data_IF_459273819265
#
_entry.id   IF_459273819265
#
_cell.length_a   1.000
_cell.length_b   1.000
_cell.length_c   1.000
_cell.angle_alpha   90.00
_cell.angle_beta   90.00
_cell.angle_gamma   90.00
#
_symmetry.space_group_name_H-M   'P 1'
#
loop_
_entity.id
_entity.type
_entity.pdbx_description
1 polymer ?
#
# COMPACT_ATOMS: atom_id res chain seq x y z
N UNK A 1 -7.78 -60.04 3.85
CA UNK A 1 -8.21 -58.58 4.60
C UNK A 1 -10.10 -58.07 3.85
N UNK A 2 -10.90 -58.63 4.41
CA UNK A 2 -12.79 -58.27 4.12
C UNK A 2 -12.73 -56.88 4.53
N UNK A 3 -13.62 -56.73 4.07
CA UNK A 3 -13.95 -55.04 4.41
C UNK A 3 -14.07 -54.81 5.73
N UNK A 4 -14.87 -55.68 6.76
CA UNK A 4 -15.19 -55.37 7.90
C UNK A 4 -13.81 -55.57 8.87
N UNK A 5 -12.65 -56.37 8.33
CA UNK A 5 -11.80 -56.09 9.03
C UNK A 5 -10.88 -54.87 8.85
N UNK A 6 -10.93 -54.64 7.83
CA UNK A 6 -10.31 -53.22 6.98
C UNK A 6 -11.05 -52.10 7.83
N UNK A 7 -11.65 -51.94 7.78
CA UNK A 7 -12.41 -51.11 9.10
C UNK A 7 -12.11 -50.99 10.05
N UNK A 8 -12.50 -52.62 10.92
CA UNK A 8 -12.01 -52.30 12.27
C UNK A 8 -10.87 -52.07 12.66
N UNK A 9 -9.44 -52.72 11.72
CA UNK A 9 -8.17 -52.29 11.82
C UNK A 9 -7.95 -50.70 12.05
N UNK A 10 -8.56 -50.13 11.04
CA UNK A 10 -8.10 -48.76 11.02
C UNK A 10 -9.08 -47.66 11.42
N UNK A 11 -10.39 -47.92 11.79
CA UNK A 11 -11.29 -47.03 12.46
C UNK A 11 -11.15 -46.32 13.07
N UNK A 12 -9.90 -46.91 14.26
CA UNK A 12 -9.73 -45.96 15.88
C UNK A 12 -8.76 -44.95 15.64
N UNK A 13 -7.92 -45.01 14.56
CA UNK A 13 -6.80 -44.21 13.73
C UNK A 13 -7.44 -43.13 13.17
N UNK A 14 -8.80 -43.48 11.85
CA UNK A 14 -9.40 -42.36 11.50
C UNK A 14 -10.22 -41.33 12.17
N UNK A 15 -10.91 -41.97 13.78
CA UNK A 15 -11.12 -40.91 14.65
C UNK A 15 -10.27 -40.62 15.45
N UNK A 16 -9.17 -40.87 15.73
CA UNK A 16 -8.03 -39.63 16.38
C UNK A 16 -7.87 -39.08 14.74
N UNK A 17 -7.65 -38.86 14.05
CA UNK A 17 -7.22 -37.65 13.17
C UNK A 17 -8.87 -36.97 12.86
N UNK A 18 -9.91 -37.41 13.09
CA UNK A 18 -10.91 -36.64 13.16
C UNK A 18 -10.98 -36.06 14.03
N UNK A 19 -10.60 -36.17 15.06
CA UNK A 19 -10.61 -35.59 16.64
C UNK A 19 -9.45 -34.47 16.54
N UNK A 20 -8.47 -34.78 15.54
CA UNK A 20 -7.13 -33.80 15.64
C UNK A 20 -7.74 -32.41 14.93
N UNK A 21 -8.09 -32.80 13.70
CA UNK A 21 -8.79 -32.08 12.79
C UNK A 21 -9.82 -31.25 13.53
N UNK A 22 -10.99 -31.23 14.26
CA UNK A 22 -11.34 -30.96 14.84
C UNK A 22 -10.54 -29.44 16.15
N UNK A 23 -9.99 -30.30 17.20
CA UNK A 23 -9.32 -29.67 17.78
C UNK A 23 -8.20 -28.62 17.31
N UNK A 24 -7.86 -28.38 16.05
CA UNK A 24 -6.83 -27.57 15.23
C UNK A 24 -7.60 -26.63 14.97
N UNK A 25 -8.93 -27.25 14.34
CA UNK A 25 -9.98 -26.20 13.86
C UNK A 25 -10.51 -25.17 14.74
N UNK A 26 -10.22 -25.75 16.19
CA UNK A 26 -10.75 -24.40 17.42
C UNK A 26 -9.87 -24.08 18.34
N UNK A 27 -8.33 -23.85 17.43
CA UNK A 27 -7.19 -23.12 17.83
C UNK A 27 -7.11 -23.55 19.55
N UNK A 28 -7.30 -25.35 19.94
CA UNK A 28 -6.99 -25.45 21.29
C UNK A 28 -5.83 -26.35 21.54
N UNK A 29 -5.45 -27.02 20.67
CA UNK A 29 -4.14 -27.77 20.37
C UNK A 29 -3.38 -27.80 19.41
N UNK A 30 -1.90 -27.04 19.26
CA UNK A 30 -1.07 -27.04 18.57
C UNK A 30 0.02 -27.94 18.42
N UNK A 31 -0.32 -28.74 20.09
CA UNK A 31 1.20 -29.95 19.19
C UNK A 31 0.54 -31.37 18.37
N UNK A 32 -0.55 -30.85 18.87
CA UNK A 32 -1.36 -32.31 17.46
C UNK A 32 -1.07 -31.93 16.28
N UNK A 33 -0.64 -31.06 15.85
CA UNK A 33 -0.72 -30.24 14.41
C UNK A 33 0.80 -31.09 13.75
N UNK A 34 1.48 -31.41 14.32
CA UNK A 34 2.31 -32.12 13.95
C UNK A 34 2.82 -33.35 13.19
N UNK A 35 1.39 -34.09 13.77
CA UNK A 35 1.05 -35.65 13.62
C UNK A 35 0.48 -35.57 12.14
N UNK A 36 -0.67 -34.29 11.47
CA UNK A 36 -1.70 -34.50 10.75
C UNK A 36 -0.59 -34.69 9.68
N UNK A 37 0.25 -34.59 9.15
CA UNK A 37 0.91 -34.45 7.95
C UNK A 37 1.36 -36.09 7.30
N UNK A 38 1.32 -36.98 8.42
CA UNK A 38 1.65 -38.25 8.64
C UNK A 38 0.21 -38.76 8.83
N UNK A 39 -0.59 -38.54 9.19
CA UNK A 39 -1.93 -39.40 9.60
C UNK A 39 -2.85 -39.05 7.89
N UNK A 40 -2.82 -37.76 7.35
CA UNK A 40 -2.97 -37.52 6.54
C UNK A 40 -2.58 -38.30 5.04
N UNK A 41 -1.24 -38.33 5.10
CA UNK A 41 -1.00 -39.45 4.16
C UNK A 41 -1.26 -41.02 4.24
N UNK A 42 -1.33 -41.42 5.35
CA UNK A 42 -2.12 -42.76 5.70
C UNK A 42 -3.69 -42.83 5.39
N UNK A 43 -4.26 -42.05 5.91
CA UNK A 43 -5.82 -41.12 4.90
C UNK A 43 -5.74 -41.50 3.81
N UNK A 44 -4.83 -41.04 3.19
CA UNK A 44 -4.74 -40.63 1.26
C UNK A 44 -4.54 -42.42 0.93
N UNK A 45 -3.62 -43.30 1.47
CA UNK A 45 -3.28 -44.65 1.04
C UNK A 45 -4.74 -45.56 1.27
N UNK A 46 -5.16 -45.43 2.58
CA UNK A 46 -6.22 -46.11 2.37
C UNK A 46 -7.51 -45.70 1.67
N UNK A 47 -7.57 -44.27 1.78
CA UNK A 47 -8.81 -43.92 0.15
C UNK A 47 -8.40 -44.80 -1.03
N UNK A 48 -7.57 -44.72 -1.35
CA UNK A 48 -6.79 -45.60 -2.53
C UNK A 48 -7.21 -47.09 -2.34
N UNK A 49 -6.72 -47.87 -1.12
CA UNK A 49 -6.67 -48.95 -1.34
C UNK A 49 -8.56 -49.11 -1.27
N UNK A 50 -9.52 -48.92 -0.48
CA UNK A 50 -10.63 -48.62 -0.48
C UNK A 50 -11.85 -48.62 -1.86
N UNK A 51 -10.77 -47.89 -2.97
CA UNK A 51 -11.40 -47.62 -3.65
C UNK A 51 -10.90 -48.68 -4.89
N UNK A 52 -9.47 -48.87 -4.81
CA UNK A 52 -8.98 -50.17 -5.84
C UNK A 52 -9.66 -51.75 -5.45
N UNK A 53 -10.45 -52.00 -4.26
CA UNK A 53 -10.66 -52.89 -3.65
C UNK A 53 -12.39 -52.94 -3.32
N UNK A 54 -13.05 -51.47 -4.32
CA UNK A 54 -14.67 -51.50 -4.62
C UNK A 54 -15.37 -52.07 -3.00
N UNK A 55 -14.69 -51.25 -1.51
CA UNK A 55 -15.65 -51.74 -0.58
C UNK A 55 -16.56 -50.72 -0.13
N UNK A 56 -16.88 -49.98 -1.13
CA UNK A 56 -18.31 -49.20 -1.30
C UNK A 56 -18.18 -47.85 -1.29
N UNK A 57 -19.06 -46.99 -1.68
CA UNK A 57 -19.22 -45.74 -1.07
C UNK A 57 -19.32 -45.11 -0.20
N UNK A 58 -19.84 -45.73 1.17
CA UNK A 58 -19.95 -45.36 2.72
C UNK A 58 -18.59 -45.38 3.27
N UNK A 59 -17.65 -45.79 2.98
CA UNK A 59 -15.54 -45.85 3.75
C UNK A 59 -15.32 -44.84 2.38
N UNK A 60 -15.35 -44.69 1.44
CA UNK A 60 -14.50 -44.08 0.29
C UNK A 60 -14.97 -42.47 0.44
N UNK A 61 -16.08 -42.55 0.80
CA UNK A 61 -16.69 -41.06 1.29
C UNK A 61 -16.24 -40.58 2.28
N UNK A 62 -16.37 -41.48 3.77
CA UNK A 62 -15.94 -40.79 5.16
C UNK A 62 -14.16 -40.61 5.03
N UNK A 63 -13.32 -41.53 4.04
CA UNK A 63 -11.87 -41.72 3.76
C UNK A 63 -11.72 -40.22 2.86
N UNK A 64 -12.44 -39.84 2.10
CA UNK A 64 -12.51 -38.49 1.14
C UNK A 64 -12.39 -37.22 1.51
N UNK A 65 -13.57 -37.65 2.36
CA UNK A 65 -14.18 -36.32 3.63
C UNK A 65 -12.80 -35.98 4.39
N UNK A 66 -12.26 -36.95 5.19
CA UNK A 66 -11.61 -37.13 5.96
C UNK A 66 -9.81 -36.16 5.45
N UNK A 67 -9.77 -36.84 3.77
CA UNK A 67 -8.42 -36.47 3.55
C UNK A 67 -8.47 -34.49 2.62
N UNK A 68 -10.07 -33.77 2.33
CA UNK A 68 -9.92 -32.93 2.06
C UNK A 68 -9.74 -31.96 3.34
N UNK A 69 -10.45 -32.79 4.54
CA UNK A 69 -10.50 -31.42 5.54
C UNK A 69 -8.89 -31.78 5.94
N UNK A 70 -8.12 -32.88 6.42
CA UNK A 70 -6.64 -32.87 6.17
C UNK A 70 -5.87 -32.01 5.28
N UNK A 71 -6.38 -31.73 3.93
CA UNK A 71 -5.76 -31.16 2.94
C UNK A 71 -5.69 -29.41 3.49
N UNK A 72 -6.81 -29.31 3.45
CA UNK A 72 -7.18 -28.13 3.97
C UNK A 72 -6.59 -27.36 5.47
N UNK A 73 -6.33 -28.48 6.27
CA UNK A 73 -5.68 -28.01 7.76
C UNK A 73 -4.04 -28.17 7.48
N UNK A 74 -3.24 -29.19 6.43
CA UNK A 74 -2.31 -28.54 5.88
C UNK A 74 -1.73 -27.43 5.59
N UNK A 75 -2.38 -27.29 4.96
CA UNK A 75 -2.61 -25.74 3.97
C UNK A 75 -3.03 -24.72 4.29
N UNK A 76 -3.89 -24.90 6.07
CA UNK A 76 -4.15 -23.60 6.29
C UNK A 76 -3.36 -22.48 6.65
N UNK A 77 -3.07 -21.53 5.88
CA UNK A 77 -2.22 -20.39 5.84
C UNK A 77 -2.96 -19.87 7.42
N UNK A 78 -3.03 -20.01 8.50
CA UNK A 78 -2.87 -19.46 9.70
C UNK A 78 -1.95 -18.47 9.74
N UNK A 79 -2.86 -17.05 9.93
CA UNK A 79 -1.83 -15.72 10.04
C UNK A 79 -0.75 -15.34 8.86
N UNK A 80 -1.24 -16.09 7.31
CA UNK A 80 0.30 -15.18 6.22
C UNK A 80 -0.39 -13.77 5.63
N UNK A 81 -1.76 -13.59 5.79
CA UNK A 81 -2.24 -12.00 5.44
C UNK A 81 -1.13 -10.81 6.57
N UNK A 82 -1.76 -11.34 7.88
CA UNK A 82 -1.20 -9.64 9.00
C UNK A 82 0.26 -9.96 8.73
N UNK A 83 1.01 -11.24 9.05
CA UNK A 83 2.22 -11.36 8.65
C UNK A 83 3.08 -11.32 7.57
N UNK A 84 2.65 -11.00 6.17
CA UNK A 84 3.02 -10.70 5.14
C UNK A 84 3.14 -9.15 5.08
N UNK A 85 2.32 -8.43 5.46
CA UNK A 85 1.46 -7.37 5.69
C UNK A 85 2.74 -7.01 6.35
N UNK A 86 2.36 -6.72 7.55
CA UNK A 86 3.76 -6.36 8.43
C UNK A 86 5.07 -6.67 8.35
N UNK A 87 5.84 -8.08 7.46
CA UNK A 87 6.81 -8.02 6.72
C UNK A 87 7.16 -7.58 5.67
N UNK A 88 6.07 -6.79 5.13
CA UNK A 88 5.78 -6.13 4.22
C UNK A 88 6.25 -4.78 3.76
N UNK A 89 6.20 -3.28 5.35
CA UNK A 89 6.10 -2.77 5.83
C UNK A 89 7.00 -2.70 6.60
N UNK A 90 7.79 -3.66 7.35
CA UNK A 90 8.92 -3.58 8.15
C UNK A 90 10.38 -3.69 7.28
N UNK A 91 10.27 -4.60 6.35
CA UNK A 91 10.93 -5.25 5.87
C UNK A 91 11.06 -4.55 3.58
N UNK A 92 10.19 -5.13 3.29
CA UNK A 92 10.04 -5.37 1.57
C UNK A 92 10.28 -4.28 0.64
N UNK A 93 9.24 -3.22 1.97
CA UNK A 93 9.37 -1.86 1.17
C UNK A 93 10.28 -0.43 1.40
N UNK A 94 11.06 -0.88 2.81
CA UNK A 94 12.05 -0.29 3.17
C UNK A 94 13.20 -0.74 2.43
N UNK A 95 13.33 -1.49 2.48
CA UNK A 95 14.97 -2.08 1.53
C UNK A 95 14.46 -2.04 0.20
N UNK A 96 13.46 -2.04 -0.36
CA UNK A 96 13.25 -1.28 -1.60
C UNK A 96 13.15 -0.06 -2.00
N UNK A 97 13.12 0.83 -1.09
CA UNK A 97 13.61 2.29 -0.94
C UNK A 97 14.60 2.68 -0.92
N UNK A 98 15.51 1.87 0.09
CA UNK A 98 16.96 1.68 -0.40
C UNK A 98 18.03 1.61 -1.19
N UNK A 99 17.34 0.40 -1.86
CA UNK A 99 17.88 -0.19 -3.13
C UNK A 99 18.31 0.70 -4.25
N UNK A 100 16.90 1.52 -4.22
CA UNK A 100 17.00 2.37 -5.47
C UNK A 100 16.83 3.78 -4.96
N UNK A 101 17.54 4.52 -4.10
CA UNK A 101 17.36 5.58 -3.39
C UNK A 101 17.66 6.67 -4.41
N UNK A 102 18.58 6.31 -5.28
CA UNK A 102 19.03 7.64 -6.19
C UNK A 102 17.81 7.87 -7.48
N UNK A 103 17.19 7.06 -7.35
CA UNK A 103 15.64 7.44 -8.10
C UNK A 103 14.66 8.25 -7.50
N UNK A 104 14.95 7.71 -6.14
CA UNK A 104 14.04 9.43 -4.94
C UNK A 104 14.52 10.52 -5.15
N UNK A 105 15.90 10.44 -5.05
CA UNK A 105 16.50 11.18 -4.94
C UNK A 105 16.09 12.74 -6.53
N UNK A 106 16.61 11.59 -7.82
CA UNK A 106 15.66 12.36 -9.22
C UNK A 106 14.69 12.67 -8.87
N UNK A 107 13.73 11.99 -8.26
CA UNK A 107 11.83 11.82 -8.39
C UNK A 107 11.61 13.35 -7.11
N UNK A 108 12.85 13.40 -6.38
CA UNK A 108 12.50 14.50 -5.60
C UNK A 108 12.91 15.47 -6.06
N UNK A 109 14.27 15.95 -6.95
CA UNK A 109 14.73 17.18 -7.77
C UNK A 109 13.46 17.68 -8.66
N UNK A 110 12.59 16.84 -9.11
CA UNK A 110 11.54 16.68 -10.53
C UNK A 110 10.45 17.51 -9.90
N UNK A 111 10.53 17.23 -8.63
CA UNK A 111 8.97 17.73 -8.10
C UNK A 111 9.08 19.11 -6.90
N UNK A 112 10.17 18.92 -6.16
CA UNK A 112 10.31 20.20 -5.14
C UNK A 112 11.06 21.68 -6.23
N UNK A 113 11.73 21.37 -7.14
CA UNK A 113 12.29 22.14 -7.90
C UNK A 113 11.50 23.04 -8.53
N UNK A 114 10.13 22.40 -9.26
CA UNK A 114 9.11 23.44 -10.01
C UNK A 114 8.33 23.73 -8.78
N UNK A 115 8.09 22.82 -7.64
CA UNK A 115 7.44 23.74 -6.22
C UNK A 115 7.99 24.71 -5.68
N UNK A 116 9.03 24.82 -5.26
CA UNK A 116 9.91 26.00 -4.73
C UNK A 116 9.80 26.99 -5.98
N UNK A 117 9.78 27.06 -7.03
CA UNK A 117 10.20 28.24 -8.11
C UNK A 117 8.47 28.61 -8.49
N UNK A 118 7.72 27.61 -8.70
CA UNK A 118 6.46 28.44 -8.66
C UNK A 118 6.12 29.02 -6.95
N UNK A 119 5.78 28.45 -6.17
CA UNK A 119 5.41 29.09 -4.69
C UNK A 119 6.39 30.38 -4.73
N UNK A 120 7.91 30.47 -4.94
CA UNK A 120 8.21 31.99 -4.98
C UNK A 120 8.28 32.42 -5.93
N UNK A 121 8.08 32.37 -6.93
CA UNK A 121 7.20 33.26 -8.37
C UNK A 121 6.24 34.07 -7.68
N UNK A 122 5.18 33.76 -6.94
CA UNK A 122 4.12 34.61 -6.20
C UNK A 122 4.67 35.75 -5.21
N UNK A 123 5.86 36.08 -5.47
CA UNK A 123 6.56 36.97 -4.47
C UNK A 123 7.42 37.73 -5.67
N UNK A 124 6.87 37.23 -6.88
CA UNK A 124 7.63 38.15 -8.45
C UNK A 124 6.95 38.96 -9.17
N UNK A 125 5.84 37.75 -9.72
CA UNK A 125 4.67 37.97 -10.36
C UNK A 125 3.61 36.94 -10.50
N UNK A 126 2.66 36.80 -10.05
CA UNK A 126 1.59 36.47 -9.48
C UNK A 126 0.86 36.07 -10.94
N UNK A 127 0.91 36.96 -12.21
CA UNK A 127 0.46 36.38 -13.04
C UNK A 127 0.41 35.03 -13.25
N UNK A 128 1.96 34.64 -13.33
CA UNK A 128 2.05 33.45 -13.50
C UNK A 128 1.79 32.09 -12.98
N UNK A 129 1.51 32.04 -11.38
CA UNK A 129 0.30 31.26 -10.46
C UNK A 129 -0.76 31.40 -11.13
N UNK A 130 -1.37 32.49 -11.11
CA UNK A 130 -3.07 32.46 -11.40
C UNK A 130 -3.07 31.85 -12.97
N UNK A 131 -2.31 32.04 -14.22
CA UNK A 131 -2.14 31.48 -15.29
C UNK A 131 -2.25 30.05 -15.10
N UNK A 132 -1.72 29.32 -14.35
CA UNK A 132 -1.58 28.10 -13.95
C UNK A 132 -2.28 27.40 -13.31
N UNK A 133 -3.46 28.11 -12.19
CA UNK A 133 -4.26 27.68 -11.32
C UNK A 133 -6.12 27.92 -12.24
N UNK A 134 -5.74 29.24 -12.53
CA UNK A 134 -7.27 29.51 -13.69
C UNK A 134 -8.28 29.60 -12.50
N UNK A 135 -9.13 30.27 -13.07
CA UNK A 135 -10.30 30.99 -12.07
C UNK A 135 -10.91 30.51 -11.18
N UNK A 136 -11.41 29.06 -11.74
CA UNK A 136 -11.79 27.82 -10.75
C UNK A 136 -11.47 27.69 -9.69
N UNK A 137 -10.04 27.25 -9.90
CA UNK A 137 -9.43 26.76 -8.84
C UNK A 137 -9.14 28.03 -7.63
N UNK A 138 -8.54 28.97 -8.52
CA UNK A 138 -8.59 30.11 -7.12
C UNK A 138 -9.72 30.58 -6.84
N UNK A 139 -11.00 30.40 -6.74
CA UNK A 139 -12.13 30.37 -6.68
C UNK A 139 -12.14 29.76 -4.86
N UNK A 140 -12.46 28.45 -5.86
CA UNK A 140 -12.14 27.54 -4.46
C UNK A 140 -11.40 27.57 -3.08
N UNK A 141 -9.87 27.64 -4.33
CA UNK A 141 -8.63 28.17 -3.02
C UNK A 141 -9.70 29.31 -1.76
N UNK A 142 -9.94 30.45 -2.48
CA UNK A 142 -10.63 31.28 -1.30
C UNK A 142 -11.56 31.05 -0.76
N UNK A 143 -12.33 30.08 -1.13
CA UNK A 143 -13.32 29.51 -0.50
C UNK A 143 -12.81 28.79 0.27
N UNK A 144 -11.72 27.79 0.65
CA UNK A 144 -11.10 27.05 1.46
C UNK A 144 -10.46 28.04 2.57
N UNK A 145 -9.43 28.72 2.16
CA UNK A 145 -8.18 29.87 3.01
C UNK A 145 -8.51 30.89 2.74
N UNK A 146 -9.45 32.17 2.27
CA UNK A 146 -9.32 33.01 2.25
C UNK A 146 -9.45 33.44 3.38
N UNK A 147 -9.06 34.61 4.25
CA UNK A 147 -8.78 35.32 5.58
C UNK A 147 -10.17 35.12 6.35
N UNK A 148 -11.57 35.57 5.37
CA UNK A 148 -12.52 35.03 5.84
C UNK A 148 -13.72 34.03 5.70
N UNK A 149 -12.66 33.13 5.11
CA UNK A 149 -13.20 31.68 5.06
C UNK A 149 -13.02 31.27 5.91
N UNK A 150 -14.09 29.90 5.97
CA UNK A 150 -14.46 28.84 7.21
C UNK A 150 -13.99 27.63 6.33
N UNK A 151 -12.68 27.10 6.01
CA UNK A 151 -12.11 25.86 5.39
C UNK A 151 -13.06 24.22 5.94
N UNK A 152 -13.67 24.46 7.02
CA UNK A 152 -14.38 23.24 7.31
C UNK A 152 -15.63 23.13 6.60
N UNK A 153 -16.23 24.73 6.94
CA UNK A 153 -17.57 24.42 6.36
C UNK A 153 -17.79 24.76 4.39
N UNK A 154 -16.87 25.30 4.01
CA UNK A 154 -17.06 24.99 2.35
C UNK A 154 -16.49 23.75 2.07
N UNK A 155 -15.74 22.92 2.69
CA UNK A 155 -15.63 21.49 2.48
C UNK A 155 -16.50 20.70 2.74
N UNK A 156 -17.64 21.05 3.87
CA UNK A 156 -18.42 20.38 4.25
C UNK A 156 -20.05 20.56 3.09
N UNK A 157 -19.55 21.62 2.88
CA UNK A 157 -20.65 22.25 1.48
C UNK A 157 -20.97 21.69 0.06
N UNK A 158 -18.86 21.36 -0.10
CA UNK A 158 -18.65 21.14 -1.48
C UNK A 158 -18.89 19.52 -1.47
N UNK A 159 -18.22 18.49 -0.51
CA UNK A 159 -18.18 17.27 -0.01
C UNK A 159 -19.15 16.59 0.45
N UNK A 160 -20.29 17.54 1.12
CA UNK A 160 -20.75 16.51 2.46
C UNK A 160 -20.68 16.08 3.57
N UNK A 161 -19.92 14.91 3.32
CA UNK A 161 -19.50 14.03 4.84
C UNK A 161 -18.25 13.81 4.97
N UNK A 162 -17.30 13.38 5.78
CA UNK A 162 -15.95 13.15 6.02
C UNK A 162 -15.68 12.02 4.40
N UNK A 163 -16.85 11.20 4.93
CA UNK A 163 -16.25 9.97 4.13
C UNK A 163 -16.10 10.15 2.46
N UNK A 164 -17.12 11.04 2.15
CA UNK A 164 -17.07 11.53 0.32
C UNK A 164 -15.66 12.24 0.19
N UNK A 165 -15.70 13.15 1.45
CA UNK A 165 -14.31 14.12 1.17
C UNK A 165 -13.00 12.91 0.94
N UNK A 166 -12.76 11.54 1.98
CA UNK A 166 -11.97 10.83 2.07
C UNK A 166 -11.63 9.99 0.89
N UNK A 167 -12.74 9.45 -0.13
CA UNK A 167 -13.27 8.61 -1.59
C UNK A 167 -12.74 9.78 -2.27
N UNK A 168 -12.99 11.30 -2.13
CA UNK A 168 -12.42 12.14 -3.02
C UNK A 168 -11.32 12.14 -3.19
N UNK A 169 -10.29 12.28 -2.26
CA UNK A 169 -8.55 12.29 -2.00
C UNK A 169 -8.26 11.28 -2.21
N UNK A 170 -8.94 9.76 -1.68
CA UNK A 170 -8.05 8.73 -2.20
C UNK A 170 -8.57 8.52 -4.17
N UNK A 171 -9.81 9.36 -4.47
CA UNK A 171 -9.51 8.82 -6.03
C UNK A 171 -8.25 10.08 -6.47
N UNK A 172 -8.06 11.16 -6.40
CA UNK A 172 -6.92 12.08 -6.55
C UNK A 172 -5.73 11.26 -6.27
N UNK A 173 -5.40 11.14 -5.09
CA UNK A 173 -3.51 10.62 -4.61
C UNK A 173 -3.65 9.33 -5.46
N UNK A 174 -4.58 8.12 -5.54
CA UNK A 174 -4.82 6.71 -6.13
C UNK A 174 -4.46 6.99 -7.37
N UNK A 175 -4.82 8.27 -8.33
CA UNK A 175 -5.11 8.30 -9.55
C UNK A 175 -4.05 9.05 -10.31
N UNK A 176 -3.04 9.95 -9.35
CA UNK A 176 -1.68 10.47 -9.35
C UNK A 176 -0.92 9.15 -9.45
N UNK A 177 -0.64 8.47 -8.52
CA UNK A 177 0.29 7.13 -8.30
C UNK A 177 0.00 6.31 -9.38
N UNK A 178 -1.64 5.94 -10.12
CA UNK A 178 -1.24 5.47 -11.12
C UNK A 178 -0.62 5.90 -12.51
N UNK A 179 -0.99 7.60 -12.61
CA UNK A 179 -0.31 8.01 -13.61
C UNK A 179 1.16 8.16 -13.69
N UNK A 180 1.63 8.74 -12.24
CA UNK A 180 3.33 8.40 -12.33
C UNK A 180 3.64 7.05 -12.45
N UNK A 181 3.46 5.68 -12.11
CA UNK A 181 3.64 4.79 -12.16
C UNK A 181 3.56 4.12 -13.62
N UNK A 182 2.51 4.20 -14.25
CA UNK A 182 1.82 4.22 -15.57
C UNK A 182 2.79 4.65 -17.02
N UNK A 183 2.75 6.12 -16.21
CA UNK A 183 3.69 7.02 -16.78
C UNK A 183 5.58 6.63 -17.15
N UNK A 184 5.76 5.56 -16.42
CA UNK A 184 6.99 5.39 -16.61
C UNK A 184 7.16 4.42 -17.76
N UNK A 185 6.22 3.72 -18.79
CA UNK A 185 6.09 3.02 -19.28
C UNK A 185 6.93 3.77 -20.80
N UNK A 186 6.47 5.02 -20.73
CA UNK A 186 6.79 6.10 -21.81
C UNK A 186 7.94 6.12 -21.49
N UNK A 187 8.95 5.57 -21.21
CA UNK A 187 10.59 5.89 -20.89
C UNK A 187 11.04 7.00 -19.50
N UNK A 188 10.00 6.76 -18.66
CA UNK A 188 9.67 7.75 -18.26
C UNK A 188 9.42 9.18 -17.87
N UNK A 189 9.17 9.56 -19.16
CA UNK A 189 8.83 10.63 -19.62
C UNK A 189 7.25 11.07 -19.06
N UNK A 190 6.34 10.38 -18.71
CA UNK A 190 5.01 10.28 -18.53
C UNK A 190 5.60 10.81 -16.66
N UNK A 191 5.60 9.43 -16.08
CA UNK A 191 7.00 10.05 -15.03
C UNK A 191 7.45 11.49 -14.52
N UNK A 192 8.10 11.64 -15.30
CA UNK A 192 8.66 13.15 -15.20
C UNK A 192 7.74 13.95 -15.43
N UNK A 193 6.67 14.06 -16.34
CA UNK A 193 5.65 14.92 -16.38
C UNK A 193 5.06 15.20 -15.38
N UNK A 194 4.02 14.27 -14.83
CA UNK A 194 3.53 14.11 -13.59
C UNK A 194 4.00 14.90 -12.41
N UNK A 195 5.30 14.34 -12.24
CA UNK A 195 6.13 14.99 -11.13
C UNK A 195 6.13 16.23 -11.10
N UNK A 196 6.65 16.49 -12.03
CA UNK A 196 7.14 18.24 -12.54
C UNK A 196 5.37 19.09 -12.37
N UNK A 197 4.56 18.59 -12.97
CA UNK A 197 3.19 19.17 -13.15
C UNK A 197 2.64 19.52 -11.64
N UNK A 198 2.69 18.10 -11.14
CA UNK A 198 2.22 18.07 -9.39
C UNK A 198 3.10 19.03 -8.37
N UNK A 199 4.31 19.28 -8.58
CA UNK A 199 5.25 19.96 -7.93
C UNK A 199 4.78 21.16 -8.38
N UNK A 200 4.40 22.00 -9.68
CA UNK A 200 4.33 23.37 -10.20
C UNK A 200 2.75 23.37 -9.50
N UNK A 201 1.65 22.94 -9.37
CA UNK A 201 0.70 23.24 -8.87
C UNK A 201 0.48 23.11 -7.73
N UNK A 202 1.25 22.56 -6.28
CA UNK A 202 1.36 22.31 -5.70
C UNK A 202 2.06 23.56 -5.52
N UNK A 203 3.13 24.34 -5.68
CA UNK A 203 3.93 24.88 -5.52
C UNK A 203 2.81 26.66 -5.86
N UNK A 204 2.29 26.45 -6.80
CA UNK A 204 1.33 27.60 -6.77
C UNK A 204 0.05 28.01 -5.94
N UNK A 205 -0.27 26.25 -5.32
CA UNK A 205 -1.50 26.70 -4.87
C UNK A 205 -1.32 27.15 -3.45
N UNK A 206 0.12 27.22 -2.78
CA UNK A 206 1.02 27.61 -2.11
C UNK A 206 1.03 29.04 -1.86
N UNK A 207 1.86 29.41 -3.04
CA UNK A 207 1.59 30.67 -3.60
C UNK A 207 0.21 31.73 -3.78
N UNK A 208 -0.45 31.14 -4.00
CA UNK A 208 -1.71 31.62 -4.12
C UNK A 208 -2.21 32.33 -2.57
N UNK A 209 -2.28 31.33 -2.00
CA UNK A 209 -2.83 31.26 -0.92
C UNK A 209 -1.74 32.51 0.16
N UNK A 210 -0.32 32.16 0.21
CA UNK A 210 0.59 33.21 0.66
C UNK A 210 -0.08 34.87 -0.01
N UNK A 211 -0.26 34.76 -1.50
CA UNK A 211 -0.29 36.14 -1.99
C UNK A 211 -2.06 36.80 -1.44
N UNK A 212 -3.07 35.78 -1.80
CA UNK A 212 -4.48 36.36 -1.48
C UNK A 212 -5.13 35.87 -0.31
N UNK A 213 -4.51 34.72 0.56
CA UNK A 213 -5.66 33.56 1.65
C UNK A 213 -4.78 33.93 2.95
N UNK A 214 -5.23 33.03 3.50
CA UNK A 214 -4.50 32.84 4.91
C UNK A 214 -3.19 31.31 4.82
N UNK A 215 -2.14 31.75 5.11
CA UNK A 215 -1.09 30.57 4.65
C UNK A 215 -1.29 29.51 6.31
N UNK A 216 -1.71 30.31 7.15
CA UNK A 216 -1.62 29.52 8.73
C UNK A 216 -2.98 28.68 8.42
N UNK A 217 -4.12 28.72 7.97
CA UNK A 217 -5.14 28.13 7.51
C UNK A 217 -4.62 26.62 6.80
N UNK A 218 -4.17 27.26 5.71
CA UNK A 218 -3.09 25.66 5.07
C UNK A 218 -2.12 25.25 5.70
N UNK A 219 -1.32 25.84 6.27
CA UNK A 219 -0.01 25.09 7.33
C UNK A 219 -0.89 24.05 8.00
N UNK A 220 -2.13 24.43 8.65
CA UNK A 220 -2.39 23.95 9.98
C UNK A 220 -3.54 22.76 9.13
N UNK A 221 -3.89 22.77 8.19
CA UNK A 221 -4.97 21.51 7.67
C UNK A 221 -3.81 20.63 6.34
N UNK A 222 -3.00 20.91 6.21
CA UNK A 222 -1.97 20.22 5.25
C UNK A 222 -0.70 19.14 6.55
N UNK A 223 -0.34 19.77 7.96
CA UNK A 223 0.40 19.37 8.67
C UNK A 223 0.25 18.04 8.80
N UNK A 224 -1.04 17.41 8.98
CA UNK A 224 -1.04 15.85 9.47
C UNK A 224 -1.04 14.97 8.31
N UNK A 225 -1.07 15.13 6.64
CA UNK A 225 -0.97 14.61 6.16
C UNK A 225 0.25 14.57 4.98
N UNK A 226 0.62 15.82 4.77
CA UNK A 226 1.37 15.97 3.63
C UNK A 226 2.76 15.19 3.66
N UNK A 227 3.28 15.20 4.94
CA UNK A 227 4.30 13.87 4.78
C UNK A 227 4.11 12.75 4.14
N UNK A 228 2.80 11.66 4.16
CA UNK A 228 2.66 10.80 3.62
C UNK A 228 2.11 11.02 2.08
N UNK A 229 1.73 11.97 2.11
CA UNK A 229 0.95 12.42 0.69
C UNK A 229 2.71 12.56 -0.06
N UNK A 230 3.08 13.56 -0.15
CA UNK A 230 4.49 13.98 -0.63
C UNK A 230 5.26 13.23 -0.78
N UNK A 231 5.56 12.70 0.57
CA UNK A 231 6.75 10.99 0.14
C UNK A 231 6.17 10.25 -0.54
N UNK A 232 4.87 10.00 -0.59
CA UNK A 232 3.93 9.02 -0.97
C UNK A 232 4.21 8.61 -2.88
N UNK A 233 3.96 9.81 -2.51
CA UNK A 233 3.77 10.45 -4.55
C UNK A 233 4.97 9.97 -5.07
N UNK A 234 6.02 10.85 -4.33
CA UNK A 234 7.60 10.86 -4.99
C UNK A 234 8.10 9.42 -4.58
N UNK A 235 8.01 8.88 -3.67
CA UNK A 235 8.19 7.19 -3.82
C UNK A 235 7.05 6.08 -4.92
N UNK A 236 5.74 6.67 -5.04
CA UNK A 236 5.89 5.94 -6.57
C UNK A 236 6.20 6.37 -7.94
N UNK A 237 6.69 7.82 -8.04
CA UNK A 237 7.57 8.76 -8.85
C UNK A 237 8.81 7.84 -9.13
N UNK A 238 9.48 7.43 -7.98
CA UNK A 238 10.43 6.45 -7.64
C UNK A 238 10.15 5.40 -8.71
N UNK A 239 9.23 4.70 -8.39
CA UNK A 239 8.82 3.50 -9.33
C UNK A 239 9.04 3.11 -10.70
N UNK A 240 7.84 4.56 -10.99
CA UNK A 240 7.76 4.85 -12.30
C UNK A 240 8.68 5.41 -13.25
N UNK A 241 10.23 6.00 -12.73
CA UNK A 241 11.01 6.08 -13.36
C UNK A 241 12.22 4.88 -13.78
N UNK A 242 11.65 4.07 -12.48
CA UNK A 242 12.69 2.44 -12.89
C UNK A 242 11.97 1.97 -13.67
N UNK A 243 10.91 1.41 -13.97
CA UNK A 243 10.69 1.22 -15.18
C UNK A 243 10.68 2.00 -16.12
N UNK A 244 10.79 2.84 -16.52
CA UNK A 244 11.12 4.10 -17.54
C UNK A 244 12.96 4.03 -17.84
N UNK A 245 13.84 4.12 -16.94
CA UNK A 245 15.17 3.47 -17.41
C UNK A 245 15.13 2.10 -17.60
N UNK A 246 14.33 1.50 -17.15
CA UNK A 246 14.80 -0.23 -17.21
C UNK A 246 14.35 -0.13 -19.16
N UNK A 247 13.73 1.10 -20.11
CA UNK A 247 13.37 0.77 -21.44
C UNK A 247 14.72 1.14 -21.96
N UNK A 248 15.15 2.12 -21.36
CA UNK A 248 16.25 3.03 -21.73
C UNK A 248 17.52 2.31 -21.65
N UNK A 249 17.65 1.64 -20.58
CA UNK A 249 18.99 0.97 -20.25
C UNK A 249 18.75 -0.52 -20.22
N UNK A 250 18.27 -1.25 -20.95
CA UNK A 250 17.88 -2.68 -20.77
C UNK A 250 18.99 -3.65 -20.15
N UNK A 251 20.26 -3.16 -20.79
CA UNK A 251 21.37 -3.80 -20.65
C UNK A 251 21.24 -4.94 -21.23
N UNK A 252 21.81 -6.47 -20.98
CA UNK A 252 21.94 -7.73 -21.90
C UNK A 252 20.15 -8.31 -22.00
N UNK A 253 19.47 -7.92 -21.15
CA UNK A 253 17.99 -7.95 -21.67
C UNK A 253 17.27 -7.10 -22.76
N UNK A 254 16.36 -8.29 -22.97
CA UNK A 254 15.34 -7.59 -24.26
C UNK A 254 14.67 -6.32 -23.12
N UNK A 255 14.09 -5.39 -24.19
CA UNK A 255 12.96 -4.28 -22.93
C UNK A 255 12.07 -4.58 -22.98
N UNK A 256 11.27 -5.95 -23.18
CA UNK A 256 10.21 -6.59 -22.24
C UNK A 256 10.59 -7.33 -21.04
N UNK A 257 11.71 -7.84 -21.03
CA UNK A 257 12.05 -8.76 -19.99
C UNK A 257 12.92 -8.13 -19.40
N UNK A 258 13.30 -6.73 -19.80
CA UNK A 258 13.64 -5.99 -18.55
C UNK A 258 12.47 -4.93 -17.85
N UNK A 259 11.89 -4.62 -18.73
CA UNK A 259 10.06 -4.29 -18.05
C UNK A 259 9.72 -5.01 -17.00
N UNK A 260 9.42 -6.35 -17.16
CA UNK A 260 8.74 -7.34 -16.69
C UNK A 260 9.61 -7.46 -15.26
N UNK A 261 11.10 -7.40 -15.21
CA UNK A 261 11.77 -7.21 -14.36
C UNK A 261 11.62 -6.45 -13.37
N UNK A 262 12.09 -4.96 -14.01
CA UNK A 262 11.26 -3.80 -13.05
C UNK A 262 10.50 -3.42 -11.91
N UNK A 263 9.45 -4.27 -13.61
CA UNK A 263 8.29 -4.43 -12.94
C UNK A 263 7.86 -4.76 -11.35
N UNK A 264 8.47 -6.17 -11.10
CA UNK A 264 8.25 -7.03 -10.17
C UNK A 264 8.98 -6.95 -9.34
N UNK A 265 10.14 -5.93 -9.60
CA UNK A 265 10.70 -5.07 -8.36
C UNK A 265 10.37 -4.09 -7.73
N UNK A 266 9.68 -2.93 -8.50
CA UNK A 266 9.20 -1.81 -8.37
C UNK A 266 7.81 -2.14 -7.59
N UNK A 267 6.84 -3.01 -7.58
CA UNK A 267 6.15 -3.47 -7.04
C UNK A 267 5.87 -2.82 -5.53
N UNK A 268 6.93 -3.13 -4.40
CA UNK A 268 6.80 -2.55 -3.25
C UNK A 268 6.82 -0.68 -2.94
N UNK A 269 7.32 -0.73 -4.28
CA UNK A 269 7.93 0.96 -4.13
C UNK A 269 6.51 1.54 -4.16
N UNK A 270 5.71 0.67 -5.27
CA UNK A 270 4.05 1.41 -5.98
C UNK A 270 3.31 1.26 -4.60
N UNK A 271 3.35 -0.16 -4.37
CA UNK A 271 2.29 -0.43 -2.89
C UNK A 271 2.52 0.32 -1.76
N UNK A 272 3.68 0.61 -1.26
CA UNK A 272 4.30 1.56 -0.27
C UNK A 272 3.88 2.83 -0.20
N UNK A 273 3.91 3.38 -1.38
CA UNK A 273 3.91 4.51 -1.62
C UNK A 273 2.48 4.86 -1.86
N UNK A 274 1.79 4.47 -2.43
CA UNK A 274 0.34 4.42 -2.56
C UNK A 274 -0.56 3.54 -0.91
N UNK A 275 -0.07 3.15 -0.68
CA UNK A 275 -0.68 2.64 0.88
C UNK A 275 -0.35 4.08 1.79
N UNK A 276 0.62 4.95 1.41
CA UNK A 276 1.10 6.14 2.21
C UNK A 276 0.24 7.56 1.97
N UNK A 277 -0.07 7.51 0.60
CA UNK A 277 -0.59 8.17 -0.08
C UNK A 277 -2.28 8.23 0.08
N UNK A 278 -2.89 6.82 0.57
CA UNK A 278 -3.80 6.27 1.13
C UNK A 278 -4.28 6.73 2.57
N UNK A 279 -3.42 6.69 3.30
CA UNK A 279 -3.05 7.05 4.76
C UNK A 279 -3.27 8.65 5.17
N UNK A 280 -2.71 9.14 3.68
CA UNK A 280 -2.51 10.79 3.81
C UNK A 280 -3.75 10.95 3.86
N UNK A 281 -4.91 10.64 2.59
CA UNK A 281 -6.22 10.91 2.37
C UNK A 281 -7.73 10.45 3.90
N UNK A 282 -7.00 9.56 4.68
CA UNK A 282 -7.63 9.42 5.98
C UNK A 282 -7.15 10.68 7.28
N UNK A 283 -6.11 10.46 6.86
CA UNK A 283 -5.90 11.35 8.18
C UNK A 283 -6.63 12.92 7.68
N UNK A 284 -6.48 13.41 6.04
CA UNK A 284 -7.55 14.66 5.63
C UNK A 284 -9.29 14.54 5.73
N UNK A 285 -9.44 13.36 5.31
CA UNK A 285 -10.77 13.57 5.55
C UNK A 285 -11.52 13.16 6.93
N UNK A 286 -10.36 12.49 8.07
CA UNK A 286 -11.12 12.25 9.47
C UNK A 286 -10.35 13.59 10.27
N UNK A 287 -9.28 14.02 10.17
CA UNK A 287 -8.73 14.34 11.25
C UNK A 287 -7.93 15.91 10.70
N UNK A 288 -7.44 16.42 9.57
CA UNK A 288 -7.23 17.81 9.10
C UNK A 288 -8.39 18.55 8.98
N UNK A 289 -9.73 18.33 9.40
CA UNK A 289 -10.92 19.04 9.51
C UNK A 289 -11.00 19.44 11.00
N UNK A 290 -10.57 18.54 11.86
CA UNK A 290 -10.70 18.79 13.74
C UNK A 290 -10.22 19.95 13.71
N UNK A 291 -11.01 21.19 14.94
CA UNK A 291 -10.66 21.82 15.67
C UNK A 291 -9.44 21.98 16.94
N UNK A 292 -8.42 21.34 16.69
CA UNK A 292 -7.12 20.96 17.25
C UNK A 292 -6.20 22.25 16.79
N UNK A 293 -5.80 22.45 18.02
CA UNK A 293 -4.85 23.76 18.20
C UNK A 293 -3.61 23.69 17.10
N UNK A 294 -3.10 24.42 16.64
CA UNK A 294 -2.23 24.84 15.35
C UNK A 294 -1.01 24.26 16.19
N UNK A 295 -0.77 24.98 17.01
CA UNK A 295 1.09 23.98 17.66
C UNK A 295 0.56 22.03 17.73
N UNK A 296 -0.48 21.97 18.16
CA UNK A 296 -0.65 20.17 18.46
C UNK A 296 -0.55 19.83 16.80
N UNK A 297 -1.06 20.09 15.72
CA UNK A 297 -1.10 20.32 14.40
C UNK A 297 0.48 19.82 13.80
N UNK A 298 1.01 21.26 14.33
CA UNK A 298 2.55 20.76 13.58
C UNK A 298 3.37 20.30 14.65
N UNK A 299 3.13 20.14 15.65
CA UNK A 299 4.06 19.17 16.32
C UNK A 299 3.99 17.71 15.50
N UNK A 300 2.09 17.29 15.73
CA UNK A 300 2.02 15.87 14.91
C UNK A 300 2.79 15.81 13.46
N UNK A 301 2.61 17.19 12.53
CA UNK A 301 3.59 16.57 11.42
C UNK A 301 4.71 16.54 11.52
N UNK A 302 5.44 17.59 12.24
CA UNK A 302 6.98 17.36 12.34
C UNK A 302 6.96 16.07 12.76
N UNK A 303 6.56 15.21 13.66
CA UNK A 303 6.56 14.10 14.65
C UNK A 303 6.46 12.77 12.68
N UNK A 304 5.32 12.83 12.04
CA UNK A 304 5.64 12.19 10.86
C UNK A 304 6.82 12.11 9.78
N UNK A 305 7.19 13.39 9.37
CA UNK A 305 8.13 13.81 9.01
C UNK A 305 9.25 12.94 9.36
N UNK A 306 10.04 13.32 10.54
CA UNK A 306 10.93 12.49 11.40
C UNK A 306 10.58 10.93 11.32
N UNK A 307 9.28 10.06 11.42
CA UNK A 307 9.48 9.04 11.79
C UNK A 307 9.07 8.52 10.07
N UNK A 308 9.30 9.02 9.24
CA UNK A 308 9.36 8.62 8.01
C UNK A 308 11.02 8.90 7.52
N UNK A 309 11.50 9.67 7.69
CA UNK A 309 13.13 9.65 7.64
C UNK A 309 13.68 8.19 8.32
N UNK A 310 13.15 8.30 9.56
CA UNK A 310 13.47 7.40 10.69
C UNK A 310 13.41 5.81 9.94
N UNK A 311 12.05 5.87 9.30
CA UNK A 311 11.73 4.65 8.41
C UNK A 311 12.67 3.96 7.48
N UNK A 312 12.46 5.09 6.29
CA UNK A 312 13.71 4.82 5.65
C UNK A 312 15.12 4.55 5.21
N UNK A 313 15.44 5.48 6.36
CA UNK A 313 16.51 5.10 6.67
C UNK A 313 17.58 4.08 7.75
N UNK A 314 16.32 3.38 8.82
CA UNK A 314 16.77 2.58 9.81
C UNK A 314 15.91 1.41 9.54
N UNK A 315 14.64 1.35 9.47
CA UNK A 315 13.70 -0.19 9.88
C UNK A 315 14.25 -1.21 8.14
N UNK A 316 14.25 -2.30 9.01
CA UNK A 316 14.82 -3.46 7.80
C UNK A 316 15.89 -3.62 7.28
N UNK A 317 16.76 -3.14 8.39
CA UNK A 317 18.29 -3.07 8.02
C UNK A 317 18.92 -4.53 8.97
N UNK A 318 18.44 -5.17 9.67
CA UNK A 318 18.62 -6.52 9.97
C UNK A 318 18.21 -7.57 9.28
N UNK A 319 18.90 -8.24 8.11
CA UNK A 319 18.04 -9.64 7.35
C UNK A 319 18.48 -10.61 8.63
N UNK A 320 18.08 -11.27 9.17
CA UNK A 320 18.66 -12.69 9.40
C UNK A 320 18.95 -13.43 8.12
N UNK A 321 20.27 -13.87 8.57
CA UNK A 321 21.28 -14.66 7.72
C UNK A 321 22.94 -14.11 7.07
N UNK A 322 23.37 -13.99 8.21
CA UNK A 322 24.69 -14.15 7.72
C UNK A 322 24.67 -15.77 8.57
#
# INVERSE_FOLDING_TARGET
MNRQEFEQKNSAEWQTFEIELKSVDKNEDLSSAASIPSKFRKICYDLSLAQYRMFGARICDRLNSLAIQGYRSIHRSKGAFGENFLIFFLRTFPQAFRRDWKLFVVSSFIFWVPFFLMWWSAHREIAWVQSLLGPESMNSLEGMYGKNANTVEHLRQEHGSNFEMFAHYIQNNVGIDFQLYGGGILFGLGTIFYLFFNGLHIGATVGYIDYAGDPEKLWRFVAGHSSFELLGMIVVGMAGLKLGFSLLAPGSYTRGKSLARAGRSSLPLLLGGASMTTFAAVIEGFWSAQPITASTKYFVGIVFWVLHLLYFTAVGRRGYGA
#
